data_IF_339866843949
#
_entry.id   IF_339866843949
#
_cell.length_a   1.000
_cell.length_b   1.000
_cell.length_c   1.000
_cell.angle_alpha   90.00
_cell.angle_beta   90.00
_cell.angle_gamma   90.00
#
_symmetry.space_group_name_H-M   'P 1'
#
loop_
_entity.id
_entity.type
_entity.pdbx_description
1 polymer ?
#
# COMPACT_ATOMS: atom_id res chain seq x y z
N UNK A 1 -5.37 8.50 11.26
CA UNK A 1 -3.56 9.01 10.97
C UNK A 1 -2.49 9.79 11.65
N UNK A 2 -2.45 10.39 12.57
CA UNK A 2 -1.56 10.37 13.29
C UNK A 2 -1.35 9.73 14.39
N UNK A 3 -2.58 8.93 14.78
CA UNK A 3 -2.80 8.35 15.74
C UNK A 3 -1.77 6.72 15.20
N UNK A 4 -2.29 6.27 14.14
CA UNK A 4 -1.54 5.29 13.24
C UNK A 4 -0.17 5.13 13.30
N UNK A 5 0.64 5.92 12.67
CA UNK A 5 1.71 6.53 12.83
C UNK A 5 2.35 6.81 14.13
N UNK A 6 1.91 7.09 15.23
CA UNK A 6 2.26 7.03 16.29
C UNK A 6 2.38 5.35 16.91
N UNK A 7 1.17 5.08 16.81
CA UNK A 7 1.39 3.33 17.39
C UNK A 7 2.00 2.34 16.08
N UNK A 8 2.26 2.61 15.09
CA UNK A 8 3.14 1.94 14.20
C UNK A 8 4.95 2.79 14.34
N UNK A 9 5.24 3.24 15.09
CA UNK A 9 6.75 4.07 15.78
C UNK A 9 7.24 4.43 14.33
N UNK A 10 6.59 4.75 13.32
CA UNK A 10 7.28 5.27 12.14
C UNK A 10 8.09 5.97 12.18
N UNK A 11 9.49 5.75 11.65
CA UNK A 11 10.21 7.29 11.81
C UNK A 11 10.24 8.03 10.02
N UNK A 12 10.28 8.84 10.28
CA UNK A 12 9.73 10.10 9.52
C UNK A 12 11.15 10.18 8.67
N UNK A 13 11.48 9.97 8.02
CA UNK A 13 12.04 11.00 7.11
C UNK A 13 11.78 11.91 6.12
N UNK A 14 13.55 12.87 6.11
CA UNK A 14 13.30 13.84 5.48
C UNK A 14 13.68 14.06 4.13
N UNK A 15 12.96 13.49 3.15
CA UNK A 15 12.73 13.21 1.75
C UNK A 15 12.27 14.87 0.94
N UNK A 16 12.88 14.70 -0.11
CA UNK A 16 12.16 15.96 -1.08
C UNK A 16 10.81 16.17 -1.21
N UNK A 17 10.04 16.91 -0.54
CA UNK A 17 8.39 16.80 -1.00
C UNK A 17 8.01 16.51 -2.71
N UNK A 18 6.72 15.87 -2.38
CA UNK A 18 6.66 14.64 -3.69
C UNK A 18 5.11 15.87 -4.06
N UNK A 19 5.26 16.51 -5.47
CA UNK A 19 4.26 16.58 -5.99
C UNK A 19 2.97 15.58 -5.93
N UNK A 20 1.73 15.34 -5.80
CA UNK A 20 0.48 14.63 -6.43
C UNK A 20 -0.35 15.29 -6.81
N UNK A 21 -0.82 15.07 -7.45
CA UNK A 21 -2.50 15.51 -8.17
C UNK A 21 -3.40 14.57 -8.36
N UNK A 22 -4.53 15.24 -7.02
CA UNK A 22 -5.64 13.89 -7.22
C UNK A 22 -6.80 14.23 -8.40
N UNK A 23 -7.98 13.51 -8.36
CA UNK A 23 -8.88 13.49 -9.33
C UNK A 23 -9.44 14.61 -9.48
N UNK A 24 -9.24 15.81 -8.32
CA UNK A 24 -9.67 17.20 -8.85
C UNK A 24 -8.46 17.70 -9.83
N UNK A 25 -7.32 17.29 -9.90
CA UNK A 25 -6.66 17.85 -10.76
C UNK A 25 -5.82 19.36 -9.98
N UNK A 26 -6.30 19.02 -8.67
CA UNK A 26 -5.82 20.75 -7.85
C UNK A 26 -4.47 19.61 -7.70
N UNK A 27 -3.36 20.16 -7.47
CA UNK A 27 -1.85 19.86 -6.61
C UNK A 27 -1.45 20.09 -5.96
N UNK A 28 -1.32 19.04 -4.43
CA UNK A 28 -1.18 18.55 -3.42
C UNK A 28 0.73 18.37 -3.31
N UNK A 29 0.87 18.93 -1.84
CA UNK A 29 2.53 18.49 -2.12
C UNK A 29 2.40 17.27 -0.30
N UNK A 30 3.48 16.74 -0.62
CA UNK A 30 3.37 15.80 0.66
C UNK A 30 4.65 15.83 0.71
N UNK A 31 4.74 16.34 2.13
CA UNK A 31 6.39 16.56 2.52
C UNK A 31 6.80 15.60 3.59
N UNK A 32 5.98 14.55 4.08
CA UNK A 32 6.51 13.78 4.54
C UNK A 32 6.21 12.22 4.45
N UNK A 33 7.63 11.80 4.44
CA UNK A 33 7.94 10.21 3.76
C UNK A 33 8.39 8.86 5.10
N UNK A 34 7.82 7.69 5.04
CA UNK A 34 8.79 6.72 5.97
C UNK A 34 9.22 5.72 4.87
N UNK A 35 10.03 4.91 5.64
CA UNK A 35 10.82 3.72 4.92
C UNK A 35 9.68 3.08 5.90
N UNK A 36 9.51 1.61 5.46
CA UNK A 36 8.68 1.19 6.17
C UNK A 36 8.75 -0.18 5.62
N UNK A 37 8.67 -1.49 6.34
CA UNK A 37 8.52 -3.06 6.47
C UNK A 37 7.27 -3.20 6.06
N UNK A 38 6.62 -4.00 5.02
CA UNK A 38 5.50 -4.42 5.07
C UNK A 38 5.71 -6.14 4.69
N UNK A 39 4.89 -6.64 5.49
CA UNK A 39 4.77 -8.50 5.21
C UNK A 39 3.87 -8.48 4.81
N UNK A 40 3.56 -9.58 3.64
CA UNK A 40 2.95 -9.94 2.97
C UNK A 40 3.01 -11.52 2.48
N UNK A 41 2.25 -12.56 3.12
CA UNK A 41 2.07 -13.82 3.39
C UNK A 41 2.58 -14.21 4.71
N UNK A 42 3.31 -15.58 4.46
CA UNK A 42 4.01 -16.19 5.36
C UNK A 42 5.42 -15.46 5.65
N UNK A 43 6.38 -14.77 4.58
CA UNK A 43 7.54 -14.98 4.12
C UNK A 43 8.35 -13.90 3.80
N UNK A 44 7.30 -13.19 3.19
CA UNK A 44 8.03 -11.99 2.10
C UNK A 44 7.54 -10.43 2.64
N UNK A 45 8.76 -9.64 2.98
CA UNK A 45 9.12 -8.50 3.27
C UNK A 45 10.05 -7.84 2.74
N UNK A 46 8.79 -6.93 2.16
CA UNK A 46 8.95 -6.17 1.09
C UNK A 46 9.39 -4.35 1.91
N UNK A 47 10.52 -3.60 1.69
CA UNK A 47 10.67 -2.55 2.22
C UNK A 47 10.41 -0.96 1.52
N UNK A 48 9.23 -0.17 1.75
CA UNK A 48 9.61 0.20 0.38
C UNK A 48 9.37 1.85 1.26
N UNK A 49 9.83 2.92 0.61
CA UNK A 49 9.51 4.53 1.19
C UNK A 49 7.97 4.53 0.48
N UNK A 50 6.92 5.17 1.65
CA UNK A 50 5.92 5.52 1.47
C UNK A 50 5.79 7.12 2.12
N UNK A 51 4.42 7.68 1.49
CA UNK A 51 4.53 9.14 1.59
C UNK A 51 2.83 9.27 2.71
N UNK A 52 3.60 9.97 3.41
CA UNK A 52 2.43 10.17 4.39
C UNK A 52 1.67 11.35 4.14
N UNK A 53 0.11 11.39 4.03
CA UNK A 53 -0.67 12.16 3.87
C UNK A 53 -2.15 12.03 4.44
N UNK A 54 -2.63 13.16 4.82
CA UNK A 54 -4.74 13.27 4.57
C UNK A 54 -4.76 13.06 3.61
N UNK A 55 -5.68 11.99 3.05
CA UNK A 55 -6.00 11.35 1.74
C UNK A 55 -7.48 11.64 1.90
N UNK A 56 -8.47 11.54 3.17
CA UNK A 56 -9.83 11.97 3.56
C UNK A 56 -9.90 11.28 4.87
N UNK A 57 -11.76 10.65 5.28
CA UNK A 57 -12.38 10.25 6.43
C UNK A 57 -11.87 8.63 5.98
N UNK A 58 -11.68 8.10 6.75
CA UNK A 58 -11.95 6.51 6.12
C UNK A 58 -10.92 5.32 5.90
N UNK A 59 -9.18 6.84 5.12
CA UNK A 59 -8.23 6.10 4.39
C UNK A 59 -7.24 6.04 5.46
N UNK A 60 -6.32 5.09 6.01
CA UNK A 60 -5.44 5.41 7.02
C UNK A 60 -3.45 4.79 6.23
N UNK A 61 -4.01 4.29 4.95
CA UNK A 61 -2.80 4.22 4.30
C UNK A 61 -2.97 3.62 3.05
N UNK A 62 -2.56 4.21 1.36
CA UNK A 62 -3.18 4.52 0.07
C UNK A 62 -1.77 3.76 -0.08
N UNK A 63 -1.54 2.80 -0.53
CA UNK A 63 -0.79 2.25 -1.25
C UNK A 63 -1.11 2.21 -2.91
N UNK A 64 0.48 2.59 -3.34
CA UNK A 64 0.30 2.93 -4.90
C UNK A 64 0.37 1.69 -5.99
N UNK A 65 0.01 1.85 -7.17
CA UNK A 65 0.10 0.63 -8.19
C UNK A 65 1.52 -0.01 -8.40
N UNK A 66 2.74 1.10 -8.16
CA UNK A 66 3.98 0.92 -8.18
C UNK A 66 4.58 -0.54 -7.13
N UNK A 67 3.92 -0.47 -5.67
CA UNK A 67 3.85 -1.40 -4.59
C UNK A 67 3.12 -2.68 -5.07
N UNK A 68 1.61 -2.48 -5.90
CA UNK A 68 0.89 -3.40 -5.99
C UNK A 68 1.46 -4.51 -7.14
N UNK A 69 2.29 -3.61 -7.90
CA UNK A 69 2.77 -4.32 -8.76
C UNK A 69 3.71 -5.51 -8.85
N UNK A 70 5.07 -4.62 -7.65
CA UNK A 70 6.29 -5.30 -7.58
C UNK A 70 6.21 -6.19 -6.66
N UNK A 71 4.92 -5.91 -5.70
CA UNK A 71 4.72 -6.97 -4.85
C UNK A 71 3.83 -8.63 -5.61
N UNK A 72 3.69 -8.42 -6.62
CA UNK A 72 2.78 -9.42 -7.67
C UNK A 72 1.63 -9.37 -6.65
N UNK A 73 0.83 -8.81 -6.15
CA UNK A 73 -1.07 -8.38 -5.77
C UNK A 73 -1.31 -8.58 -7.01
N UNK A 74 -1.89 -9.47 -7.47
CA UNK A 74 -3.37 -9.55 -7.77
C UNK A 74 -5.16 -8.76 -7.28
N UNK A 75 -5.73 -7.57 -7.52
CA UNK A 75 -7.13 -7.38 -7.04
C UNK A 75 -7.93 -8.49 -7.84
N UNK A 76 -8.38 -9.36 -6.72
CA UNK A 76 -9.97 -10.45 -7.16
C UNK A 76 -11.10 -9.89 -7.59
N UNK A 77 -11.41 -9.72 -8.79
CA UNK A 77 -13.25 -9.24 -8.58
C UNK A 77 -14.41 -9.67 -7.42
N UNK A 78 -13.93 -10.89 -7.27
CA UNK A 78 -14.46 -10.91 -6.29
C UNK A 78 -13.97 -10.45 -4.54
N UNK A 79 -15.22 -9.74 -3.54
CA UNK A 79 -15.07 -9.55 -2.00
C UNK A 79 -13.74 -8.46 -2.02
N UNK A 80 -13.22 -8.16 -3.25
CA UNK A 80 -12.38 -7.09 -2.99
C UNK A 80 -10.98 -7.89 -1.90
N UNK A 81 -10.97 -9.06 -2.53
CA UNK A 81 -10.13 -9.47 -2.01
C UNK A 81 -8.64 -9.53 -2.58
N UNK A 82 -7.47 -8.72 -2.30
CA UNK A 82 -5.90 -8.68 -2.69
C UNK A 82 -4.86 -9.81 -1.94
N UNK A 83 -4.50 -10.74 -2.90
CA UNK A 83 -3.42 -11.37 -2.26
C UNK A 83 -2.25 -11.25 -3.25
N UNK A 84 -0.99 -11.48 -2.59
CA UNK A 84 0.25 -11.71 -3.11
C UNK A 84 -0.06 -12.94 -4.72
N UNK A 85 1.08 -13.22 -5.76
CA UNK A 85 1.08 -14.24 -6.36
C UNK A 85 1.08 -15.37 -6.00
N UNK A 86 2.29 -15.32 -4.97
CA UNK A 86 2.71 -16.67 -4.55
C UNK A 86 1.15 -17.28 -3.77
N UNK A 87 0.53 -16.60 -3.23
CA UNK A 87 -0.87 -17.38 -2.02
C UNK A 87 -1.99 -17.18 -3.20
N UNK A 88 -1.96 -17.19 -4.47
CA UNK A 88 -3.29 -16.81 -5.42
C UNK A 88 -3.10 -18.63 -5.95
N UNK A 89 -2.28 -19.26 -5.39
CA UNK A 89 -2.59 -20.40 -6.34
C UNK A 89 -3.85 -21.17 -4.90
N UNK A 90 -4.81 -20.80 -4.65
CA UNK A 90 -6.02 -21.58 -4.53
C UNK A 90 -6.77 -21.14 -5.61
N UNK A 91 -7.69 -21.96 -6.40
CA UNK A 91 -7.98 -23.07 -6.81
C UNK A 91 -8.14 -23.35 -8.33
N UNK A 92 -7.05 -23.50 -8.82
CA UNK A 92 -7.34 -24.34 -10.36
C UNK A 92 -7.61 -25.67 -9.78
N UNK A 93 -7.48 -26.54 -8.49
CA UNK A 93 -8.16 -27.79 -9.34
C UNK A 93 -8.95 -28.21 -8.17
N UNK A 94 -9.92 -27.20 -8.07
CA UNK A 94 -11.23 -27.17 -7.81
C UNK A 94 -12.48 -26.68 -8.34
N UNK A 95 -12.35 -26.42 -9.43
CA UNK A 95 -13.18 -25.92 -10.77
C UNK A 95 -13.39 -26.90 -11.52
N UNK A 96 -13.34 -28.61 -10.81
CA UNK A 96 -13.96 -29.49 -11.99
C UNK A 96 -15.01 -29.93 -10.64
N UNK A 97 -16.55 -28.97 -11.62
CA UNK A 97 -17.51 -29.53 -11.85
C UNK A 97 -18.97 -29.01 -12.63
#
# INVERSE_FOLDING_TARGET
MITLARTLKIKFNSQKPIKVSGLDGIPSYITSSAQIKITMGWRVVYVMDVWVTNIGEGVDVLLGMDFTFSAGVRLGIREGMSAPFEDCICDLENMEM
#
